data_IF_099597519637
#
_entry.id   IF_099597519637
#
_cell.length_a   1.000
_cell.length_b   1.000
_cell.length_c   1.000
_cell.angle_alpha   90.00
_cell.angle_beta   90.00
_cell.angle_gamma   90.00
#
_symmetry.space_group_name_H-M   'P 1'
#
loop_
_entity.id
_entity.type
_entity.pdbx_description
1 polymer ?
#
# COMPACT_ATOMS: atom_id res chain seq x y z
N UNK A 1 -2.69 -0.31 -28.44
CA UNK A 1 -3.02 -1.61 -27.43
C UNK A 1 -2.75 -0.46 -26.45
N UNK A 2 -4.04 -1.17 -25.59
CA UNK A 2 -4.26 -0.55 -23.84
C UNK A 2 -3.55 -1.51 -22.98
N UNK A 3 -2.78 -1.06 -22.35
CA UNK A 3 -2.47 -2.02 -20.64
C UNK A 3 -3.45 -1.71 -19.91
N UNK A 4 -4.14 -3.34 -19.92
CA UNK A 4 -4.82 -3.21 -18.22
C UNK A 4 -4.10 -3.55 -17.32
N UNK A 5 -4.26 -2.44 -16.39
CA UNK A 5 -4.11 -2.55 -14.82
C UNK A 5 -4.83 -3.55 -14.17
N UNK A 6 -4.54 -4.63 -13.12
CA UNK A 6 -5.44 -5.88 -12.80
C UNK A 6 -4.81 -5.96 -11.39
N UNK A 7 -3.84 -5.38 -11.12
CA UNK A 7 -2.82 -5.44 -9.49
C UNK A 7 -2.19 -4.01 -9.36
N UNK A 8 -1.91 -3.48 -8.26
CA UNK A 8 -1.26 -2.47 -7.87
C UNK A 8 -0.34 -2.22 -6.96
N UNK A 9 0.95 -2.55 -6.75
CA UNK A 9 1.86 -2.43 -5.59
C UNK A 9 2.08 -0.97 -5.01
N UNK A 10 1.59 -0.82 -3.83
CA UNK A 10 2.11 0.34 -3.17
C UNK A 10 3.17 0.11 -2.34
N UNK A 11 3.79 1.26 -2.06
CA UNK A 11 5.87 0.75 -1.86
C UNK A 11 5.03 2.16 -0.56
N UNK A 12 5.12 1.72 0.81
CA UNK A 12 4.88 2.80 2.10
C UNK A 12 3.45 2.43 2.36
N UNK A 13 3.84 2.16 3.96
CA UNK A 13 2.67 1.76 4.68
C UNK A 13 1.96 2.91 5.78
N UNK A 14 2.91 4.18 5.15
CA UNK A 14 2.36 5.23 6.49
C UNK A 14 1.01 5.63 5.40
N UNK A 15 0.33 7.32 6.72
CA UNK A 15 -0.79 7.46 6.23
C UNK A 15 -1.05 7.73 4.81
N UNK A 16 -0.59 8.22 3.63
CA UNK A 16 -0.75 8.39 2.18
C UNK A 16 -0.56 6.97 1.56
N UNK A 17 0.18 5.85 1.59
CA UNK A 17 0.22 4.65 1.48
C UNK A 17 -1.11 3.78 1.44
N UNK A 18 -1.55 3.70 2.86
CA UNK A 18 -2.67 3.52 3.14
C UNK A 18 -3.74 3.77 2.69
N UNK A 19 -3.94 5.05 2.44
CA UNK A 19 -5.38 5.73 1.90
C UNK A 19 -5.32 5.82 0.00
N UNK A 20 -3.82 5.36 -0.07
CA UNK A 20 -3.76 5.23 -1.47
C UNK A 20 -4.34 3.63 -2.35
N UNK A 21 -4.11 3.22 -1.56
CA UNK A 21 -4.24 1.69 -1.03
C UNK A 21 -5.68 1.59 -0.69
N UNK A 22 -5.73 1.85 0.00
CA UNK A 22 -7.59 1.55 0.36
C UNK A 22 -8.35 2.13 -1.01
N UNK A 23 -8.04 3.20 -1.61
CA UNK A 23 -8.98 3.89 -2.39
C UNK A 23 -8.97 3.01 -3.81
N UNK A 24 -7.97 2.18 -4.28
CA UNK A 24 -7.87 1.02 -5.22
C UNK A 24 -8.64 0.48 -4.60
N UNK A 25 -8.48 -0.87 -3.48
CA UNK A 25 -8.85 -1.82 -2.88
C UNK A 25 -10.81 -1.30 -3.21
N UNK A 26 -10.97 -0.16 -2.90
CA UNK A 26 -12.45 -0.05 -2.72
C UNK A 26 -12.97 0.29 -4.37
N UNK A 27 -12.28 0.56 -4.95
CA UNK A 27 -12.45 -0.09 -7.05
C UNK A 27 -12.58 -1.22 -7.26
N UNK A 28 -12.28 -2.06 -6.19
CA UNK A 28 -11.91 -3.71 -6.32
C UNK A 28 -10.85 -3.86 -7.47
N UNK A 29 -9.53 -3.09 -7.42
CA UNK A 29 -8.35 -3.74 -7.48
C UNK A 29 -7.69 -4.81 -6.59
N UNK A 30 -6.95 -5.58 -6.98
CA UNK A 30 -6.12 -6.65 -6.53
C UNK A 30 -4.75 -5.30 -5.86
N UNK A 31 -4.73 -5.20 -4.27
CA UNK A 31 -3.25 -4.32 -4.02
C UNK A 31 -2.92 -5.10 -3.11
N UNK A 32 -1.47 -4.39 -3.35
CA UNK A 32 -0.57 -4.80 -2.61
C UNK A 32 0.39 -3.76 -1.88
N UNK A 33 0.32 -3.28 -0.41
CA UNK A 33 0.78 -2.82 0.63
C UNK A 33 2.29 -3.27 0.88
N UNK A 34 3.59 -2.33 0.62
CA UNK A 34 4.66 -3.41 0.83
C UNK A 34 5.18 -2.11 1.78
N UNK A 35 6.00 -2.50 2.84
CA UNK A 35 6.27 -1.58 3.55
C UNK A 35 8.29 -2.33 3.97
N UNK A 36 9.30 -1.38 4.56
CA UNK A 36 10.38 -2.28 4.66
C UNK A 36 10.27 -1.84 6.68
N UNK A 37 10.28 -3.29 7.23
CA UNK A 37 9.85 -3.01 8.72
C UNK A 37 11.35 -2.50 9.01
N UNK A 38 11.54 -1.57 10.00
CA UNK A 38 12.19 -0.56 10.60
C UNK A 38 12.17 -1.13 12.12
N UNK A 39 13.03 -2.06 12.85
CA UNK A 39 13.12 -2.50 13.92
C UNK A 39 13.23 -1.43 14.92
N UNK A 40 14.00 -0.15 14.40
CA UNK A 40 14.42 1.20 14.97
C UNK A 40 13.28 1.73 15.73
N UNK A 41 12.15 1.34 14.98
CA UNK A 41 11.05 2.62 14.59
C UNK A 41 9.58 1.97 15.81
N UNK A 42 9.66 0.25 15.30
CA UNK A 42 8.47 -0.48 15.73
C UNK A 42 8.86 -0.63 17.41
N UNK A 43 9.77 -0.27 18.14
CA UNK A 43 9.63 0.24 19.86
C UNK A 43 8.94 1.55 20.12
N UNK A 44 8.33 2.28 19.63
CA UNK A 44 7.42 3.81 19.98
C UNK A 44 6.03 3.97 19.42
N UNK A 45 5.30 2.57 18.58
CA UNK A 45 3.90 2.34 18.52
C UNK A 45 3.62 1.85 19.52
N UNK A 46 3.02 3.02 20.50
CA UNK A 46 2.17 2.88 21.73
C UNK A 46 0.25 2.27 21.20
#
# INVERSE_FOLDING_TARGET
MKKTINKIAVLGSGIMGSSIACHFANLGFKVLLLDRLNDKLSANDH
#
